data_IF_166416141047
#
_entry.id   IF_166416141047
#
_cell.length_a   1.000
_cell.length_b   1.000
_cell.length_c   1.000
_cell.angle_alpha   90.00
_cell.angle_beta   90.00
_cell.angle_gamma   90.00
#
_symmetry.space_group_name_H-M   'P 1'
#
loop_
_entity.id
_entity.type
_entity.pdbx_description
1 polymer ?
#
# COMPACT_ATOMS: atom_id res chain seq x y z
N UNK A 1 -30.54 28.64 10.76
CA UNK A 1 -29.36 28.56 9.58
C UNK A 1 -28.25 27.74 10.56
N UNK A 2 -27.88 27.27 11.73
CA UNK A 2 -27.13 26.34 12.45
C UNK A 2 -26.78 25.23 12.30
N UNK A 3 -28.36 24.96 11.60
CA UNK A 3 -28.51 23.23 11.41
C UNK A 3 -27.89 22.63 9.70
N UNK A 4 -28.32 23.76 9.26
CA UNK A 4 -27.46 23.13 7.70
C UNK A 4 -26.02 23.57 7.65
N UNK A 5 -25.16 24.14 8.48
CA UNK A 5 -23.67 23.89 8.36
C UNK A 5 -23.36 22.53 9.47
N UNK A 6 -24.03 21.97 10.41
CA UNK A 6 -23.81 20.62 10.79
C UNK A 6 -23.70 19.51 9.42
N UNK A 7 -25.14 19.80 8.83
CA UNK A 7 -25.34 18.51 7.71
C UNK A 7 -23.69 19.05 6.76
N UNK A 8 -23.83 20.49 6.47
CA UNK A 8 -22.72 20.63 5.32
C UNK A 8 -21.30 19.73 5.89
N UNK A 9 -21.18 20.21 6.88
CA UNK A 9 -19.81 19.77 7.40
C UNK A 9 -19.85 18.21 7.52
N UNK A 10 -20.69 17.46 8.48
CA UNK A 10 -20.76 15.88 8.29
C UNK A 10 -20.99 15.20 6.96
N UNK A 11 -21.33 15.74 5.87
CA UNK A 11 -21.38 15.27 4.15
C UNK A 11 -19.50 15.70 3.76
N UNK A 12 -19.32 16.65 4.23
CA UNK A 12 -17.37 17.03 3.89
C UNK A 12 -16.85 15.97 4.62
N UNK A 13 -16.88 15.90 5.69
CA UNK A 13 -16.03 14.57 6.23
C UNK A 13 -16.65 13.38 5.72
N UNK A 14 -17.29 12.99 5.76
CA UNK A 14 -17.99 11.69 4.52
C UNK A 14 -17.38 11.67 3.49
N UNK A 15 -17.51 12.42 2.69
CA UNK A 15 -16.94 12.37 1.46
C UNK A 15 -15.17 12.65 1.77
N UNK A 16 -14.44 13.24 2.35
CA UNK A 16 -13.57 13.25 2.39
C UNK A 16 -12.64 11.71 2.92
N UNK A 17 -13.36 11.04 3.87
CA UNK A 17 -13.33 9.82 4.24
C UNK A 17 -13.37 8.86 2.84
N UNK A 18 -14.58 8.97 2.26
CA UNK A 18 -14.50 8.19 0.85
C UNK A 18 -13.70 8.33 0.30
N UNK A 19 -13.18 9.45 -0.36
CA UNK A 19 -12.17 9.57 -1.05
C UNK A 19 -10.98 8.77 -0.56
N UNK A 20 -10.40 9.45 0.75
CA UNK A 20 -9.35 8.78 1.40
C UNK A 20 -8.82 7.29 1.19
N UNK A 21 -10.29 6.66 1.44
CA UNK A 21 -10.46 5.13 1.63
C UNK A 21 -10.42 4.68 0.33
N UNK A 22 -10.36 5.43 -1.02
CA UNK A 22 -10.76 4.96 -2.25
C UNK A 22 -9.22 4.78 -2.85
N UNK A 23 -8.41 6.19 -2.36
CA UNK A 23 -7.08 6.10 -2.60
C UNK A 23 -6.18 4.98 -1.88
N UNK A 24 -6.58 4.40 -0.85
CA UNK A 24 -5.99 3.65 -0.30
C UNK A 24 -5.83 2.08 -0.84
N UNK A 25 -7.73 2.15 -0.87
CA UNK A 25 -8.29 0.60 -1.37
C UNK A 25 -8.42 0.42 -2.85
N UNK A 26 -8.09 0.79 -3.70
CA UNK A 26 -8.05 0.68 -5.36
C UNK A 26 -7.22 0.29 -5.40
N UNK A 27 -6.13 0.81 -5.23
CA UNK A 27 -5.11 0.11 -6.09
C UNK A 27 -4.84 -1.14 -5.87
N UNK A 28 -5.49 -1.95 -4.45
CA UNK A 28 -5.52 -3.05 -3.83
C UNK A 28 -6.11 -4.09 -4.77
N UNK A 29 -7.41 -3.27 -4.86
CA UNK A 29 -8.66 -4.02 -5.25
C UNK A 29 -8.88 -3.47 -7.03
N UNK A 30 -7.82 -3.16 -7.46
CA UNK A 30 -7.42 -2.69 -8.78
C UNK A 30 -6.37 -3.83 -9.70
N UNK A 31 -5.38 -4.37 -8.38
CA UNK A 31 -4.34 -4.77 -8.43
C UNK A 31 -4.40 -6.27 -9.63
N UNK A 32 -4.04 -6.68 -10.22
CA UNK A 32 -3.96 -7.73 -11.36
C UNK A 32 -3.36 -8.96 -10.31
N UNK A 33 -3.74 -10.33 -10.66
CA UNK A 33 -3.05 -11.53 -10.14
C UNK A 33 -1.94 -11.10 -10.09
N UNK A 34 -1.28 -11.94 -8.70
CA UNK A 34 -0.08 -11.46 -8.60
C UNK A 34 0.77 -12.92 -9.29
N UNK A 35 2.13 -12.27 -9.43
CA UNK A 35 3.00 -13.76 -10.72
C UNK A 35 2.75 -14.98 -9.31
N UNK A 36 2.81 -16.29 -9.84
CA UNK A 36 3.18 -17.33 -9.56
C UNK A 36 4.82 -17.72 -8.71
N UNK A 37 5.11 -18.23 -7.98
CA UNK A 37 6.62 -18.40 -7.41
C UNK A 37 6.98 -18.75 -8.66
N UNK A 38 6.59 -19.76 -9.37
CA UNK A 38 7.47 -20.12 -10.37
C UNK A 38 7.71 -19.12 -11.33
N UNK A 39 7.21 -17.97 -11.80
CA UNK A 39 7.24 -17.25 -12.65
C UNK A 39 8.37 -16.25 -11.80
N UNK A 40 8.43 -15.68 -10.61
CA UNK A 40 9.34 -15.25 -10.27
C UNK A 40 10.57 -15.63 -10.22
N UNK A 41 10.40 -17.20 -9.94
CA UNK A 41 11.81 -17.66 -9.85
C UNK A 41 12.07 -18.11 -11.08
N UNK A 42 11.54 -17.86 -12.54
CA UNK A 42 11.99 -17.63 -14.13
C UNK A 42 12.95 -16.42 -13.90
N UNK A 43 12.31 -15.62 -13.76
CA UNK A 43 13.12 -14.34 -14.00
C UNK A 43 14.24 -13.86 -12.76
N UNK A 44 14.30 -14.53 -11.90
CA UNK A 44 15.52 -14.67 -10.74
C UNK A 44 17.06 -14.84 -11.77
N UNK A 45 16.95 -15.63 -12.59
CA UNK A 45 18.41 -16.12 -13.39
C UNK A 45 19.05 -14.58 -14.07
N UNK A 46 18.08 -13.99 -14.26
CA UNK A 46 18.31 -12.53 -15.29
C UNK A 46 19.24 -11.39 -14.12
N UNK A 47 19.30 -11.55 -12.75
CA UNK A 47 19.32 -10.41 -12.12
C UNK A 47 20.60 -9.80 -12.16
N UNK A 48 20.62 -8.65 -12.22
CA UNK A 48 21.78 -7.50 -12.62
C UNK A 48 21.82 -7.17 -11.39
N UNK A 49 21.68 -7.26 -10.04
CA UNK A 49 21.87 -6.35 -8.84
C UNK A 49 21.58 -7.21 -7.76
N UNK A 50 22.16 -7.53 -6.59
CA UNK A 50 22.07 -8.79 -5.69
C UNK A 50 21.33 -8.01 -3.94
N UNK A 51 20.53 -7.79 -3.63
CA UNK A 51 20.33 -7.00 -2.67
C UNK A 51 19.48 -7.74 -1.02
N UNK A 52 20.08 -8.28 -0.02
CA UNK A 52 19.56 -8.41 1.15
C UNK A 52 18.22 -7.34 1.91
N UNK A 53 17.26 -7.96 2.37
CA UNK A 53 16.47 -7.11 2.91
C UNK A 53 16.97 -7.04 4.35
N UNK A 54 17.33 -6.35 5.00
CA UNK A 54 17.83 -6.30 6.44
C UNK A 54 17.02 -5.60 7.15
N UNK A 55 16.89 -6.14 8.67
CA UNK A 55 15.67 -4.83 9.48
C UNK A 55 16.14 -4.04 10.03
N UNK A 56 18.00 -4.27 10.23
CA UNK A 56 18.15 -3.08 11.12
C UNK A 56 19.34 -1.89 10.19
N UNK A 57 18.30 -1.55 8.63
CA UNK A 57 19.02 -0.47 8.02
C UNK A 57 18.77 0.86 8.75
N UNK A 58 19.53 1.58 8.61
CA UNK A 58 19.33 3.13 9.57
C UNK A 58 18.19 3.65 8.99
N UNK A 59 16.92 3.68 8.13
CA UNK A 59 15.82 3.98 8.00
C UNK A 59 15.04 2.91 7.91
N UNK A 60 15.16 1.91 8.68
CA UNK A 60 14.11 0.95 9.10
C UNK A 60 13.29 1.58 10.14
N UNK A 61 12.31 1.74 10.14
CA UNK A 61 11.16 1.77 11.49
C UNK A 61 9.84 0.50 11.76
N UNK A 62 9.11 1.01 12.71
CA UNK A 62 8.20 -0.03 13.19
C UNK A 62 6.79 -0.21 12.32
N UNK A 63 7.21 0.80 11.03
CA UNK A 63 6.25 0.79 9.88
C UNK A 63 6.43 0.29 8.74
N UNK A 64 7.74 1.08 8.70
CA UNK A 64 9.02 0.53 7.38
C UNK A 64 9.84 -0.45 8.41
N UNK A 65 9.64 -1.68 7.85
CA UNK A 65 10.54 -2.93 7.46
C UNK A 65 9.76 -3.96 6.73
N UNK A 66 11.21 -4.54 5.72
CA UNK A 66 10.94 -5.93 4.80
C UNK A 66 11.22 -7.18 5.74
N UNK A 67 10.86 -7.84 5.29
CA UNK A 67 11.26 -9.26 5.42
C UNK A 67 11.43 -10.10 3.59
N UNK A 68 12.23 -10.30 4.16
CA UNK A 68 12.87 -11.67 2.61
C UNK A 68 11.64 -13.27 3.05
N UNK A 69 10.79 -13.50 2.21
CA UNK A 69 10.31 -14.76 2.12
C UNK A 69 11.26 -15.77 1.42
N UNK A 70 11.68 -16.53 2.07
CA UNK A 70 12.96 -17.79 1.73
C UNK A 70 11.78 -18.56 0.51
#
# INVERSE_FOLDING_TARGET
MRKWLRYGITRAIALAFGVALGICLLPVLAAPAAPSAADVRAQSGAVLFNGECRRELKDSDLLHWGTSAT
#
